data_IF_389762491388
#
_entry.id   IF_389762491388
#
_cell.length_a   1.000
_cell.length_b   1.000
_cell.length_c   1.000
_cell.angle_alpha   90.00
_cell.angle_beta   90.00
_cell.angle_gamma   90.00
#
_symmetry.space_group_name_H-M   'P 1'
#
loop_
_entity.id
_entity.type
_entity.pdbx_description
1 polymer ?
#
# COMPACT_ATOMS: atom_id res chain seq x y z
N UNK A 1 -3.23 -0.11 -24.75
CA UNK A 1 -3.36 -1.05 -23.26
C UNK A 1 -2.17 -2.17 -23.51
N UNK A 2 -1.47 -1.99 -22.37
CA UNK A 2 -0.54 -3.58 -22.73
C UNK A 2 -1.33 -4.42 -21.41
N UNK A 3 -1.96 -5.24 -21.91
CA UNK A 3 -2.39 -6.63 -21.10
C UNK A 3 -1.49 -7.27 -20.53
N UNK A 4 -2.23 -7.81 -19.17
CA UNK A 4 -1.19 -8.95 -18.57
C UNK A 4 0.45 -8.23 -18.44
N UNK A 5 0.44 -7.29 -17.53
CA UNK A 5 1.56 -6.49 -17.93
C UNK A 5 1.94 -6.44 -15.89
N UNK A 6 3.50 -6.70 -15.98
CA UNK A 6 3.68 -6.10 -14.33
C UNK A 6 4.79 -5.49 -14.63
N UNK A 7 4.95 -3.85 -14.29
CA UNK A 7 6.18 -3.13 -14.38
C UNK A 7 7.06 -4.24 -13.19
N UNK A 8 8.50 -4.18 -14.06
CA UNK A 8 9.51 -4.58 -13.05
C UNK A 8 10.33 -2.87 -13.10
N UNK A 9 10.42 -2.33 -13.57
CA UNK A 9 10.99 -1.01 -12.88
C UNK A 9 10.75 0.00 -13.94
N UNK A 10 10.80 1.43 -13.42
CA UNK A 10 10.72 2.86 -14.11
C UNK A 10 12.08 3.38 -14.53
N UNK A 11 12.73 3.57 -15.38
CA UNK A 11 13.86 4.50 -15.85
C UNK A 11 13.69 5.62 -16.39
N UNK A 12 14.40 6.55 -16.06
CA UNK A 12 14.57 7.72 -16.44
C UNK A 12 15.49 8.10 -17.37
N UNK A 13 14.91 8.43 -18.70
CA UNK A 13 15.56 8.83 -19.78
C UNK A 13 15.86 10.10 -19.97
N UNK A 14 16.08 11.08 -21.40
CA UNK A 14 16.88 11.75 -21.55
C UNK A 14 15.56 12.63 -21.56
N UNK A 15 14.45 11.90 -22.54
CA UNK A 15 13.22 12.50 -22.92
C UNK A 15 11.67 11.98 -21.88
N UNK A 16 11.85 11.42 -21.24
CA UNK A 16 10.98 10.72 -20.52
C UNK A 16 10.74 9.27 -19.26
N UNK A 17 10.37 8.36 -19.71
CA UNK A 17 10.38 7.48 -18.85
C UNK A 17 10.43 6.13 -19.67
N UNK A 18 11.05 5.11 -19.14
CA UNK A 18 10.84 3.63 -20.24
C UNK A 18 10.68 2.57 -18.82
N UNK A 19 9.50 2.05 -19.00
CA UNK A 19 8.71 1.34 -17.71
C UNK A 19 9.18 0.16 -18.54
N UNK A 20 10.16 -1.04 -17.74
CA UNK A 20 10.32 -2.46 -18.58
C UNK A 20 9.25 -3.56 -17.68
N UNK A 21 8.81 -3.87 -18.55
CA UNK A 21 7.52 -5.30 -18.23
C UNK A 21 8.63 -6.36 -17.90
N UNK A 22 7.97 -7.28 -16.76
CA UNK A 22 8.73 -8.26 -16.14
C UNK A 22 8.50 -9.51 -17.57
N UNK A 23 7.94 -9.35 -18.71
CA UNK A 23 8.09 -10.11 -20.05
C UNK A 23 8.77 -10.02 -21.10
N UNK A 24 9.77 -9.02 -20.47
CA UNK A 24 10.46 -8.12 -21.25
C UNK A 24 10.24 -7.09 -22.17
N UNK A 25 9.22 -6.57 -22.31
CA UNK A 25 8.43 -5.35 -22.70
C UNK A 25 8.70 -4.10 -22.42
N UNK A 26 9.00 -3.37 -23.32
CA UNK A 26 9.16 -2.11 -22.98
C UNK A 26 8.16 -0.77 -23.24
N UNK A 27 7.64 0.02 -22.24
CA UNK A 27 7.09 1.20 -22.72
C UNK A 27 7.60 2.29 -22.41
N UNK A 28 7.36 3.33 -23.36
CA UNK A 28 7.49 4.71 -23.29
C UNK A 28 6.92 5.79 -23.27
N UNK A 29 7.31 6.86 -22.19
CA UNK A 29 6.41 7.88 -22.11
C UNK A 29 7.05 8.95 -21.96
N UNK A 30 6.34 10.29 -21.31
CA UNK A 30 6.73 11.67 -21.19
C UNK A 30 7.16 10.97 -19.25
N UNK A 31 5.79 10.18 -18.79
CA UNK A 31 5.93 10.47 -17.36
C UNK A 31 5.30 9.10 -17.18
N UNK A 32 5.41 8.78 -15.76
CA UNK A 32 4.78 7.55 -15.05
C UNK A 32 4.12 7.75 -13.92
N UNK A 33 2.97 7.07 -13.13
CA UNK A 33 2.33 7.35 -12.78
C UNK A 33 1.76 6.01 -12.20
N UNK A 34 2.61 5.72 -10.60
CA UNK A 34 2.60 4.86 -9.65
C UNK A 34 1.23 4.50 -9.04
N UNK A 35 0.39 3.31 -9.20
CA UNK A 35 -0.93 2.97 -8.79
C UNK A 35 -0.86 1.74 -8.23
N UNK A 36 0.30 1.43 -7.50
CA UNK A 36 0.57 -0.01 -6.98
C UNK A 36 -0.46 -0.54 -5.96
N UNK A 37 -1.30 0.29 -5.25
CA UNK A 37 -1.90 0.27 -4.15
C UNK A 37 -1.30 1.39 -2.91
N UNK A 38 -1.58 0.74 -1.62
CA UNK A 38 -1.25 1.54 -0.63
C UNK A 38 -1.31 0.95 0.57
N UNK A 39 -0.34 1.07 1.81
CA UNK A 39 0.29 0.51 3.01
C UNK A 39 -0.18 1.49 3.90
N UNK A 40 -1.06 0.82 5.29
CA UNK A 40 -1.62 1.63 6.14
C UNK A 40 -0.02 2.97 7.33
N UNK A 41 -0.83 3.78 7.53
CA UNK A 41 0.10 4.61 8.35
C UNK A 41 0.03 4.26 9.81
N UNK A 42 0.79 2.99 10.14
CA UNK A 42 0.20 2.39 11.68
C UNK A 42 2.31 2.20 12.09
N UNK A 43 3.32 2.62 11.64
CA UNK A 43 4.47 3.04 12.08
C UNK A 43 4.62 3.99 13.16
N UNK A 44 5.30 4.17 14.38
CA UNK A 44 5.42 5.20 14.98
C UNK A 44 4.57 5.66 15.72
N UNK A 45 3.05 4.58 16.20
CA UNK A 45 2.37 5.42 16.29
C UNK A 45 2.41 4.56 18.22
N UNK A 46 3.46 3.95 18.46
CA UNK A 46 3.47 3.29 19.80
C UNK A 46 1.98 2.28 20.55
N UNK A 47 1.74 1.40 19.07
CA UNK A 47 0.71 0.60 19.50
C UNK A 47 1.23 -0.29 20.19
N UNK A 48 2.48 -1.01 20.22
CA UNK A 48 3.22 -2.04 20.77
C UNK A 48 2.91 -2.23 22.47
N UNK A 49 3.04 -0.65 22.77
CA UNK A 49 2.83 0.09 24.35
C UNK A 49 1.79 -0.16 25.02
N UNK A 50 0.91 -0.57 23.88
CA UNK A 50 -1.15 -0.79 24.27
C UNK A 50 -1.04 -1.92 24.04
N UNK A 51 -0.12 -3.07 23.53
CA UNK A 51 -0.19 -4.41 23.33
C UNK A 51 -2.01 -4.17 22.08
N UNK A 52 -1.40 -3.46 21.23
CA UNK A 52 -1.86 -3.49 19.60
C UNK A 52 -1.04 -4.89 18.99
N UNK A 53 -1.15 -5.39 18.87
CA UNK A 53 -0.40 -6.57 17.50
C UNK A 53 -1.32 -5.96 16.21
N UNK A 54 0.10 -5.65 15.40
CA UNK A 54 -0.88 -5.62 13.75
C UNK A 54 -0.90 -6.68 13.19
N UNK A 55 -2.02 -6.29 12.06
CA UNK A 55 -1.87 -7.76 11.00
C UNK A 55 -0.87 -7.62 10.26
N UNK A 56 -0.91 -8.93 8.58
CA UNK A 56 0.13 -9.16 8.48
C UNK A 56 -0.53 -7.65 6.89
N UNK A 57 0.69 -7.41 6.80
CA UNK A 57 0.50 -5.65 5.92
C UNK A 57 0.04 -4.75 6.80
N UNK A 58 0.25 -4.63 7.86
CA UNK A 58 0.55 -3.49 8.76
C UNK A 58 -0.80 -2.75 9.25
N UNK A 59 -1.72 -3.34 9.27
CA UNK A 59 -3.34 -3.00 9.60
C UNK A 59 -3.38 -2.84 11.36
N UNK A 60 -4.41 -2.47 11.74
CA UNK A 60 -4.64 -2.08 12.82
C UNK A 60 -5.59 -3.27 13.17
N UNK A 61 -5.99 -4.13 13.71
CA UNK A 61 -6.82 -5.00 14.34
C UNK A 61 -8.08 -4.43 14.60
N UNK A 62 -9.27 -5.05 14.07
CA UNK A 62 -10.76 -4.16 14.94
C UNK A 62 -11.77 -5.49 14.79
N UNK A 63 -12.75 -5.22 15.48
CA UNK A 63 -14.11 -6.01 15.47
C UNK A 63 -14.98 -5.06 14.94
N UNK A 64 -16.25 -5.39 14.89
CA UNK A 64 -17.68 -5.37 13.85
C UNK A 64 -17.44 -3.54 14.29
N UNK A 65 -17.08 -3.10 15.36
CA UNK A 65 -17.56 -2.11 16.10
C UNK A 65 -16.47 -1.10 15.94
N UNK A 66 -15.22 -1.91 15.42
CA UNK A 66 -14.29 -0.57 15.17
C UNK A 66 -13.44 -1.06 16.41
N UNK A 67 -13.12 -1.32 17.51
CA UNK A 67 -12.60 -1.43 18.74
C UNK A 67 -11.30 -2.38 18.51
N UNK A 68 -10.41 -1.98 19.57
CA UNK A 68 -9.11 -2.54 18.97
C UNK A 68 -8.81 -3.47 19.85
N UNK A 69 -8.13 -4.76 20.23
CA UNK A 69 -7.38 -5.64 21.58
C UNK A 69 -7.50 -4.62 22.63
N UNK A 70 -6.85 -3.09 22.50
CA UNK A 70 -6.45 -1.80 23.65
C UNK A 70 -8.13 -1.34 23.84
N UNK A 71 -8.37 -1.43 25.34
CA UNK A 71 -9.58 -1.09 25.72
C UNK A 71 -9.21 0.57 25.76
N UNK A 72 -10.71 1.07 25.23
CA UNK A 72 -10.48 2.76 25.15
C UNK A 72 -9.98 3.18 23.79
N UNK A 73 -9.35 2.07 23.25
CA UNK A 73 -8.44 2.58 21.94
C UNK A 73 -9.51 2.08 20.60
N UNK A 74 -9.67 2.79 19.69
CA UNK A 74 -10.40 2.49 18.45
C UNK A 74 -9.91 2.84 17.06
N UNK A 75 -9.83 1.94 16.07
CA UNK A 75 -9.62 2.68 14.79
C UNK A 75 -9.92 2.15 13.75
N UNK A 76 -10.12 3.12 12.45
CA UNK A 76 -10.94 2.71 11.35
C UNK A 76 -10.26 3.60 10.02
N UNK A 77 -11.13 3.38 9.30
CA UNK A 77 -10.79 3.49 8.06
C UNK A 77 -9.49 2.66 7.01
N UNK A 78 -8.66 3.48 6.19
CA UNK A 78 -7.61 2.51 5.80
C UNK A 78 -6.71 1.70 6.65
N UNK A 79 -6.66 2.67 7.44
CA UNK A 79 -5.54 1.75 8.31
C UNK A 79 -6.24 0.61 9.26
N UNK A 80 -7.60 -0.01 9.21
CA UNK A 80 -7.80 -1.11 9.44
C UNK A 80 -7.97 -2.48 8.48
N UNK A 81 -7.94 -2.31 7.25
CA UNK A 81 -7.99 -3.09 6.11
C UNK A 81 -9.11 -3.32 5.83
N UNK A 82 -10.57 -3.39 6.60
CA UNK A 82 -11.70 -3.43 6.04
C UNK A 82 -12.46 -2.99 4.58
N UNK A 83 -11.99 -1.76 4.29
CA UNK A 83 -12.59 -1.68 2.63
C UNK A 83 -11.49 -0.65 2.46
N UNK A 84 -10.68 -0.68 1.37
CA UNK A 84 -9.55 0.45 1.17
C UNK A 84 -10.23 1.21 0.29
N UNK A 85 -10.52 2.63 0.36
CA UNK A 85 -10.58 3.55 -0.18
C UNK A 85 -10.02 3.63 -1.65
#
# INVERSE_FOLDING_TARGET
LVKNARAESVTRTDEGVAVKIADGRVVEGSHALMTVGSVPNTAGLGLDRVGVELKPGGYIPVDRVSRTPAAGVYAAGDCTGLLPL
#
